data_IF_106532069366
#
_entry.id   IF_106532069366
#
_cell.length_a   1.000
_cell.length_b   1.000
_cell.length_c   1.000
_cell.angle_alpha   90.00
_cell.angle_beta   90.00
_cell.angle_gamma   90.00
#
_symmetry.space_group_name_H-M   'P 1'
#
loop_
_entity.id
_entity.type
_entity.pdbx_description
1 polymer ?
#
# COMPACT_ATOMS: atom_id res chain seq x y z
N UNK A 1 12.27 -25.19 3.33
CA UNK A 1 10.55 -25.33 3.60
C UNK A 1 9.98 -25.33 2.38
N UNK A 2 9.76 -26.56 1.90
CA UNK A 2 9.11 -26.72 0.91
C UNK A 2 7.42 -25.53 0.63
N UNK A 3 7.11 -25.69 -0.59
CA UNK A 3 5.53 -24.94 -0.90
C UNK A 3 5.08 -25.09 -0.47
N UNK A 4 3.89 -25.42 -0.19
CA UNK A 4 2.70 -25.98 0.86
C UNK A 4 1.59 -26.50 -0.76
N UNK A 5 1.42 -27.41 -0.20
CA UNK A 5 0.15 -28.59 -1.42
C UNK A 5 -1.42 -27.11 -1.27
N UNK A 6 -1.68 -27.94 -2.46
CA UNK A 6 -2.72 -26.96 -2.80
C UNK A 6 -3.78 -27.71 -1.45
N UNK A 7 -4.79 -26.65 -1.25
CA UNK A 7 -5.89 -26.58 -0.32
C UNK A 7 -7.47 -26.61 -1.05
N UNK A 8 -8.18 -26.69 -0.56
CA UNK A 8 -9.61 -26.22 -1.20
C UNK A 8 -9.63 -25.15 -0.49
N UNK A 9 -10.99 -24.32 -1.17
CA UNK A 9 -11.10 -22.99 -0.70
C UNK A 9 -12.49 -23.39 0.30
N UNK A 10 -12.00 -23.62 1.18
CA UNK A 10 -13.46 -23.45 2.43
C UNK A 10 -12.73 -22.93 3.88
N UNK A 11 -13.88 -22.93 4.64
CA UNK A 11 -13.35 -22.61 5.98
C UNK A 11 -12.95 -23.81 6.51
N UNK A 12 -11.46 -23.75 7.26
CA UNK A 12 -10.77 -24.59 7.97
C UNK A 12 -11.23 -24.93 9.15
N UNK A 13 -11.32 -26.20 9.31
CA UNK A 13 -12.02 -26.65 10.78
C UNK A 13 -11.24 -26.61 11.76
N UNK A 14 -10.00 -27.39 11.56
CA UNK A 14 -9.12 -26.66 12.85
C UNK A 14 -8.64 -25.72 13.05
N UNK A 15 -8.85 -25.41 14.28
CA UNK A 15 -8.64 -24.04 14.91
C UNK A 15 -7.24 -23.37 14.39
N UNK A 16 -5.87 -24.21 15.00
CA UNK A 16 -4.90 -23.85 15.19
C UNK A 16 -3.80 -23.60 13.71
N UNK A 17 -4.60 -24.80 12.76
CA UNK A 17 -4.61 -24.39 11.50
C UNK A 17 -5.26 -23.35 10.88
N UNK A 18 -6.40 -23.36 10.98
CA UNK A 18 -6.76 -21.72 10.87
C UNK A 18 -6.51 -20.34 11.18
N UNK A 19 -6.03 -20.14 12.37
CA UNK A 19 -5.20 -19.13 12.76
C UNK A 19 -3.82 -18.90 12.22
N UNK A 20 -2.65 -20.15 12.33
CA UNK A 20 -1.41 -20.13 11.09
C UNK A 20 -1.79 -20.03 9.38
N UNK A 21 -2.81 -20.31 9.24
CA UNK A 21 -3.09 -20.01 7.58
C UNK A 21 -3.58 -18.23 7.62
N UNK A 22 -4.33 -18.19 8.61
CA UNK A 22 -5.10 -16.89 8.51
C UNK A 22 -3.74 -15.54 8.52
N UNK A 23 -2.66 -15.67 9.56
CA UNK A 23 -2.05 -14.91 10.00
C UNK A 23 -0.98 -14.73 8.36
N UNK A 24 -0.78 -16.17 7.78
CA UNK A 24 0.22 -16.12 6.67
C UNK A 24 -0.77 -15.44 6.11
N UNK A 25 -2.14 -15.97 5.06
CA UNK A 25 -2.43 -15.27 4.35
C UNK A 25 -3.27 -13.71 4.43
N UNK A 26 -2.93 -13.06 5.44
CA UNK A 26 -2.88 -11.68 5.49
C UNK A 26 -1.74 -11.35 5.30
N UNK A 27 -0.69 -11.74 5.79
CA UNK A 27 0.98 -11.05 5.36
C UNK A 27 0.68 -10.74 4.32
N UNK A 28 0.50 -12.58 3.28
CA UNK A 28 0.89 -12.55 1.54
C UNK A 28 0.37 -11.15 1.07
N UNK A 29 -1.52 -10.86 1.60
CA UNK A 29 -2.39 -10.18 0.69
C UNK A 29 -1.83 -8.41 1.14
N UNK A 30 -1.18 -8.45 2.10
CA UNK A 30 -0.87 -7.00 2.83
C UNK A 30 0.43 -6.85 1.70
N UNK A 31 1.35 -7.32 1.63
CA UNK A 31 2.62 -7.05 0.56
C UNK A 31 2.76 -7.25 -0.59
N UNK A 32 1.32 -7.99 -1.48
CA UNK A 32 0.65 -7.59 -2.50
C UNK A 32 -0.05 -6.44 -2.72
N UNK A 33 -0.47 -6.06 -1.99
CA UNK A 33 -1.73 -4.74 -1.91
C UNK A 33 -0.48 -3.55 -2.00
N UNK A 34 0.63 -3.86 -1.14
CA UNK A 34 1.41 -2.89 -0.67
C UNK A 34 2.53 -3.11 -2.51
N UNK A 35 2.67 -4.06 -2.81
CA UNK A 35 3.73 -4.22 -4.10
C UNK A 35 2.74 -3.40 -5.47
N UNK A 36 1.33 -3.42 -5.85
CA UNK A 36 0.56 -2.98 -6.54
C UNK A 36 0.33 -1.20 -6.44
N UNK A 37 0.30 -0.84 -5.10
CA UNK A 37 0.03 0.25 -4.92
C UNK A 37 1.35 0.78 -5.02
N UNK A 38 2.79 0.96 -4.97
CA UNK A 38 4.01 1.33 -5.66
C UNK A 38 3.50 1.06 -7.00
N UNK A 39 3.35 -0.11 -7.86
CA UNK A 39 3.27 -0.14 -9.10
C UNK A 39 2.03 0.83 -10.14
N UNK A 40 1.08 0.63 -9.32
CA UNK A 40 -0.17 1.45 -10.35
C UNK A 40 -0.26 3.24 -9.39
N UNK A 41 0.38 3.66 -8.67
CA UNK A 41 0.48 4.66 -8.14
C UNK A 41 -1.36 4.71 -7.66
N UNK A 42 -2.01 4.07 -7.26
CA UNK A 42 -3.18 3.57 -6.96
C UNK A 42 -3.39 3.66 -5.25
N UNK A 43 -3.94 4.82 -5.40
CA UNK A 43 -4.72 5.27 -3.71
C UNK A 43 -5.47 4.64 -3.03
N UNK A 44 -5.24 2.81 -2.91
CA UNK A 44 -5.66 1.91 -2.18
C UNK A 44 -5.43 2.05 -0.94
N UNK A 45 -6.30 3.18 -0.28
CA UNK A 45 -6.68 2.77 1.09
C UNK A 45 -5.73 3.14 2.37
N UNK A 46 -4.92 4.70 1.74
CA UNK A 46 -4.49 5.50 2.65
C UNK A 46 -5.99 6.13 3.34
N UNK A 47 -6.03 5.99 4.39
CA UNK A 47 -6.95 6.80 5.22
C UNK A 47 -6.20 8.29 4.67
N UNK A 48 -7.56 9.45 4.28
CA UNK A 48 -6.76 10.81 3.74
C UNK A 48 -6.19 11.67 4.82
N UNK A 49 -5.64 11.36 5.87
CA UNK A 49 -4.83 11.67 6.83
C UNK A 49 -3.78 13.00 6.59
N UNK A 50 -2.98 12.20 5.88
CA UNK A 50 -1.61 13.10 5.82
C UNK A 50 -1.46 13.24 4.25
N UNK A 51 -2.46 14.14 3.24
CA UNK A 51 -1.67 14.45 2.10
C UNK A 51 -2.31 16.24 2.84
N UNK A 52 -1.53 16.92 3.55
CA UNK A 52 -1.57 18.23 3.37
C UNK A 52 0.18 18.33 3.89
N UNK A 53 0.50 18.97 3.17
CA UNK A 53 2.07 19.18 2.48
C UNK A 53 3.30 18.64 1.38
N UNK A 54 1.89 18.35 0.39
CA UNK A 54 3.05 18.75 -0.97
C UNK A 54 2.35 18.98 -2.57
N UNK A 55 1.74 20.89 -1.80
CA UNK A 55 0.89 21.37 -2.64
C UNK A 55 1.74 22.75 -2.39
N UNK A 56 2.35 23.60 -3.28
CA UNK A 56 2.75 24.78 -3.19
C UNK A 56 4.13 25.11 -2.82
N UNK A 57 5.40 25.33 -2.69
CA UNK A 57 6.33 26.13 -3.66
C UNK A 57 6.50 26.23 -4.93
N UNK A 58 5.79 27.00 -5.76
CA UNK A 58 6.61 27.10 -7.09
C UNK A 58 7.01 28.48 -6.45
N UNK A 59 8.22 28.33 -7.18
CA UNK A 59 9.27 30.03 -7.15
C UNK A 59 8.65 31.12 -7.70
N UNK A 60 8.63 32.29 -6.87
CA UNK A 60 8.29 32.94 -7.79
C UNK A 60 9.43 33.53 -8.27
N UNK A 61 9.62 33.70 -9.85
CA UNK A 61 9.95 34.29 -10.43
C UNK A 61 10.17 36.06 -10.73
N UNK A 62 10.96 36.69 -10.11
CA UNK A 62 11.18 37.68 -9.66
C UNK A 62 12.29 38.52 -10.87
N UNK A 63 11.04 38.49 -11.83
CA UNK A 63 11.41 39.71 -13.24
C UNK A 63 10.53 40.62 -12.77
N UNK A 64 11.11 41.81 -12.53
CA UNK A 64 10.85 43.29 -12.82
C UNK A 64 11.84 44.36 -12.35
N UNK A 65 13.20 44.78 -13.45
CA UNK A 65 12.91 45.29 -14.40
C UNK A 65 13.55 46.67 -13.96
N UNK A 66 15.06 46.94 -14.21
CA UNK A 66 15.48 48.32 -14.24
C UNK A 66 14.62 49.65 -14.76
N UNK A 67 14.77 50.55 -14.12
CA UNK A 67 14.16 51.95 -14.49
C UNK A 67 14.28 52.03 -12.99
N UNK A 68 14.54 53.38 -12.45
CA UNK A 68 15.42 54.71 -12.97
C UNK A 68 16.47 54.80 -11.85
#
# INVERSE_FOLDING_TARGET
MGKRGRIAIWRIDNLAARQVTFSKRRRGLFKKAGELFILCDAELGRPRRLLRHRRQALPVRQHKKLQT
#
